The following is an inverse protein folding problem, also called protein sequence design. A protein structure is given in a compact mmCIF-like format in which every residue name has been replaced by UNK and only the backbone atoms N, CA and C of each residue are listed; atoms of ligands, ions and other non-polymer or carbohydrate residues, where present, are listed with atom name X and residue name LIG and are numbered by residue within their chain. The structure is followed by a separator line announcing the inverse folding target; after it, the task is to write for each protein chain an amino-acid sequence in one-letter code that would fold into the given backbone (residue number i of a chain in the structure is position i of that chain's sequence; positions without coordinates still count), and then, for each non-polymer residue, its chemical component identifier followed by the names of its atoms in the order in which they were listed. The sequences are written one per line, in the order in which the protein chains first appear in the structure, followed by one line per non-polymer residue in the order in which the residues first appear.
data_IF_681396949816
#
_entry.id   IF_681396949816
#
_cell.length_a   1.000
_cell.length_b   1.000
_cell.length_c   1.000
_cell.angle_alpha   90.00
_cell.angle_beta   90.00
_cell.angle_gamma   90.00
#
_symmetry.space_group_name_H-M   'P 1'
#
loop_
_entity.id
_entity.type
_entity.pdbx_description
1 polymer ?
#
# COMPACT_ATOMS: atom_id res chain seq x y z
N UNK A 1 -5.99 1.57 -7.78
CA UNK A 1 -4.72 1.16 -8.32
C UNK A 1 -4.64 -0.39 -8.70
N UNK A 2 -3.93 -0.48 -10.03
CA UNK A 2 -3.79 -2.07 -10.13
C UNK A 2 -1.99 -2.19 -10.43
N UNK A 3 -1.53 -3.34 -10.68
CA UNK A 3 -0.19 -3.65 -10.72
C UNK A 3 0.69 -2.35 -12.14
N UNK A 4 1.30 -1.78 -11.39
CA UNK A 4 2.40 -1.42 -12.44
C UNK A 4 3.19 -2.14 -13.88
N UNK A 5 3.13 -3.09 -13.89
CA UNK A 5 3.65 -4.04 -14.42
C UNK A 5 2.78 -5.30 -14.55
N UNK A 6 2.35 -5.82 -15.84
CA UNK A 6 1.70 -7.27 -16.15
C UNK A 6 2.66 -8.48 -15.83
N UNK A 7 4.17 -8.10 -15.74
CA UNK A 7 4.88 -9.41 -15.03
C UNK A 7 5.02 -9.08 -13.76
N UNK A 8 4.17 -8.87 -12.78
CA UNK A 8 3.66 -9.11 -11.76
C UNK A 8 2.75 -9.98 -11.28
N UNK A 9 2.16 -10.08 -11.93
CA UNK A 9 0.92 -11.38 -12.17
C UNK A 9 1.33 -12.43 -11.37
N UNK A 10 0.70 -13.32 -10.51
CA UNK A 10 0.67 -14.66 -10.17
C UNK A 10 0.16 -15.59 -10.89
N UNK A 11 -0.90 -15.23 -11.14
CA UNK A 11 -2.34 -16.16 -11.58
C UNK A 11 -2.25 -15.22 -13.19
N UNK A 12 -1.67 -15.78 -14.73
CA UNK A 12 -1.79 -15.36 -15.85
C UNK A 12 -3.27 -15.51 -16.30
N UNK A 13 -3.87 -16.47 -16.05
CA UNK A 13 -5.09 -16.55 -16.96
C UNK A 13 -6.19 -15.26 -16.33
N UNK A 14 -6.59 -15.59 -14.88
CA UNK A 14 -7.01 -14.70 -14.30
C UNK A 14 -6.37 -13.07 -14.30
N UNK A 15 -5.47 -13.05 -15.03
CA UNK A 15 -4.77 -11.47 -14.91
C UNK A 15 -4.55 -10.82 -13.80
N UNK A 16 -4.31 -11.85 -12.66
CA UNK A 16 -4.04 -11.39 -11.02
C UNK A 16 -2.90 -11.54 -10.39
N UNK A 17 -2.37 -11.23 -9.19
CA UNK A 17 -1.46 -11.20 -8.88
C UNK A 17 -2.40 -11.34 -7.19
N UNK A 18 -2.36 -12.79 -6.73
CA UNK A 18 -2.55 -12.63 -5.49
C UNK A 18 -1.10 -13.13 -4.61
N UNK A 19 -1.08 -12.54 -3.37
CA UNK A 19 -0.18 -12.38 -2.34
C UNK A 19 -0.32 -12.73 -0.69
N UNK A 20 -0.34 -14.11 -0.09
CA UNK A 20 -0.17 -14.35 0.70
C UNK A 20 0.53 -13.96 1.58
N UNK A 21 -0.65 -13.35 3.00
CA UNK A 21 0.41 -13.32 4.09
C UNK A 21 1.85 -11.74 3.56
N UNK A 22 1.43 -11.15 2.52
CA UNK A 22 2.22 -10.28 2.47
C UNK A 22 2.98 -9.43 3.44
N UNK A 23 4.26 -8.56 3.48
CA UNK A 23 4.85 -7.55 3.74
C UNK A 23 4.12 -6.54 3.18
N UNK A 24 3.73 -5.12 3.17
CA UNK A 24 3.60 -3.70 3.00
C UNK A 24 4.27 -2.72 3.12
N UNK A 25 4.93 -2.08 2.15
CA UNK A 25 5.28 -1.12 1.96
C UNK A 25 4.62 0.28 1.85
N UNK A 26 4.85 0.94 2.68
CA UNK A 26 3.73 2.14 1.97
C UNK A 26 4.76 3.47 2.19
N UNK A 27 4.73 3.98 1.32
CA UNK A 27 5.92 5.79 0.86
C UNK A 27 4.69 6.80 0.03
N UNK A 28 4.94 7.91 0.85
CA UNK A 28 4.16 9.06 -0.50
C UNK A 28 5.69 9.54 -1.64
N UNK A 29 6.59 8.91 -1.37
CA UNK A 29 7.53 8.85 -2.22
C UNK A 29 7.60 8.32 -3.53
N UNK A 30 7.66 8.83 -4.73
CA UNK A 30 8.43 8.16 -5.96
C UNK A 30 9.47 7.56 -5.65
N UNK A 31 9.48 6.40 -5.74
CA UNK A 31 10.69 5.55 -6.19
C UNK A 31 11.21 5.48 -7.55
N UNK A 32 12.31 5.85 -8.04
CA UNK A 32 13.17 5.55 -8.94
C UNK A 32 14.22 4.87 -9.19
N UNK A 33 15.13 5.14 -8.11
CA UNK A 33 16.45 4.17 -7.39
C UNK A 33 16.26 3.18 -6.63
N UNK A 34 16.99 1.74 -7.13
CA UNK A 34 16.75 0.65 -5.78
C UNK A 34 17.73 0.86 -5.13
N UNK A 35 18.36 1.60 -4.70
CA UNK A 35 19.22 1.93 -3.74
C UNK A 35 18.43 2.47 -2.61
N UNK A 36 17.57 3.21 -2.61
CA UNK A 36 16.16 3.17 -1.91
C UNK A 36 15.96 2.71 -1.03
N UNK A 37 15.32 1.25 -1.60
CA UNK A 37 14.80 -0.13 -0.85
C UNK A 37 15.86 -1.20 -1.17
N UNK A 38 16.83 -1.09 -1.64
CA UNK A 38 17.50 -2.26 -1.22
C UNK A 38 17.50 -3.36 -0.01
N UNK A 39 17.83 -1.98 1.28
CA UNK A 39 18.19 -2.97 2.33
C UNK A 39 16.84 -3.38 2.76
N UNK A 40 15.70 -2.98 2.76
CA UNK A 40 14.11 -3.27 2.95
C UNK A 40 13.90 -4.97 2.08
N UNK A 41 14.28 -4.88 0.60
CA UNK A 41 14.41 -5.63 -0.42
C UNK A 41 15.30 -6.94 0.05
N UNK A 42 16.32 -6.86 0.29
CA UNK A 42 16.92 -8.40 1.45
C UNK A 42 16.46 -8.56 2.29
N UNK A 43 16.34 -7.97 3.23
CA UNK A 43 15.36 -8.46 4.29
C UNK A 43 14.26 -9.29 3.83
N UNK A 44 13.30 -9.03 3.37
CA UNK A 44 11.56 -9.50 2.80
C UNK A 44 12.39 -10.66 1.99
N UNK A 45 13.53 -10.93 1.22
CA UNK A 45 13.88 -12.23 0.44
C UNK A 45 14.31 -13.15 1.65
N UNK A 46 15.31 -12.85 2.29
CA UNK A 46 15.60 -13.63 3.38
C UNK A 46 14.45 -13.88 4.49
N UNK A 47 13.08 -13.91 4.42
CA UNK A 47 11.96 -13.97 5.16
C UNK A 47 11.04 -14.71 4.49
N UNK A 48 11.38 -15.17 2.91
CA UNK A 48 10.67 -15.69 1.78
C UNK A 48 9.01 -14.75 1.96
N UNK A 49 8.88 -13.87 2.14
CA UNK A 49 7.34 -13.39 2.29
C UNK A 49 6.77 -12.14 1.41
N UNK A 50 5.98 -12.48 0.68
CA UNK A 50 6.16 -11.54 -0.32
C UNK A 50 5.88 -10.36 -0.40
N UNK A 51 5.82 -9.02 -1.18
CA UNK A 51 6.19 -7.84 -0.74
C UNK A 51 4.91 -6.97 -1.73
N UNK A 52 4.30 -5.90 -1.15
CA UNK A 52 3.27 -5.27 -2.02
C UNK A 52 3.93 -3.58 -1.55
N UNK A 53 4.15 -3.10 -2.62
CA UNK A 53 4.76 -1.94 -2.50
C UNK A 53 3.51 -0.91 -3.17
N UNK A 54 2.98 0.32 -2.16
CA UNK A 54 2.61 1.44 -2.40
C UNK A 54 3.23 2.85 -2.15
N UNK A 55 3.30 3.31 -3.56
CA UNK A 55 4.30 4.53 -3.34
C UNK A 55 3.29 5.39 -4.47
N UNK A 56 3.59 6.86 -4.45
CA UNK A 56 3.35 7.55 -5.64
C UNK A 56 3.56 7.29 -6.88
N UNK A 57 4.64 6.96 -7.12
CA UNK A 57 4.97 6.28 -8.15
C UNK A 57 6.21 5.26 -8.72
N UNK A 58 6.32 4.43 -9.70
CA UNK A 58 7.76 3.61 -9.05
C UNK A 58 8.41 3.48 -10.75
N UNK A 59 8.94 4.26 -11.13
CA UNK A 59 9.48 3.74 -12.20
C UNK A 59 10.80 3.95 -12.93
N UNK A 60 11.61 4.02 -14.14
CA UNK A 60 12.74 3.79 -14.32
C UNK A 60 13.54 2.17 -13.86
N UNK A 61 14.82 2.61 -13.25
CA UNK A 61 16.13 1.63 -12.98
C UNK A 61 14.93 0.64 -11.92
N UNK A 62 14.35 1.20 -11.17
CA UNK A 62 13.65 0.73 -10.06
C UNK A 62 12.43 -0.23 -10.43
N UNK A 63 11.69 0.18 -11.42
CA UNK A 63 10.42 -0.60 -11.74
C UNK A 63 10.99 -1.47 -12.53
N UNK A 64 12.02 -1.34 -13.38
CA UNK A 64 12.69 -2.49 -14.26
C UNK A 64 13.65 -3.66 -13.49
N UNK A 65 13.89 -3.31 -12.40
CA UNK A 65 14.71 -4.23 -11.55
C UNK A 65 13.84 -5.30 -10.52
N UNK A 66 12.87 -4.15 -10.37
CA UNK A 66 11.69 -5.23 -9.06
C UNK A 66 11.11 -5.85 -9.96
N UNK A 67 10.72 -5.76 -11.46
CA UNK A 67 9.91 -6.90 -12.81
C UNK A 67 11.17 -7.59 -12.68
N UNK A 68 12.53 -7.64 -13.55
CA UNK A 68 13.28 -8.73 -13.22
C UNK A 68 13.29 -9.47 -12.25
N UNK A 69 13.44 -9.49 -10.96
CA UNK A 69 13.72 -10.04 -10.19
C UNK A 69 12.42 -11.04 -9.57
N UNK A 70 10.73 -10.57 -9.93
CA UNK A 70 9.97 -11.46 -9.95
C UNK A 70 9.99 -12.09 -10.90
N UNK A 71 10.23 -12.05 -12.25
CA UNK A 71 10.24 -13.50 -13.51
C UNK A 71 11.45 -14.02 -12.71
N UNK A 72 12.49 -13.52 -12.35
CA UNK A 72 13.37 -14.57 -11.96
C UNK A 72 12.84 -15.58 -10.65
N UNK A 73 12.09 -15.21 -9.91
CA UNK A 73 11.86 -15.88 -8.90
C UNK A 73 12.47 -15.59 -7.74
N UNK A 74 12.98 -14.50 -7.84
CA UNK A 74 13.74 -14.11 -6.38
C UNK A 74 12.62 -13.38 -5.13
N UNK A 75 12.59 -12.39 -6.06
CA UNK A 75 11.48 -11.51 -5.09
C UNK A 75 10.09 -11.62 -5.74
N UNK A 76 8.86 -12.11 -4.49
CA UNK A 76 7.64 -12.09 -5.23
C UNK A 76 6.93 -11.06 -4.61
N UNK A 77 7.43 -9.50 -5.31
CA UNK A 77 6.60 -8.40 -5.48
C UNK A 77 5.83 -8.28 -6.23
N UNK A 78 4.83 -6.99 -5.67
CA UNK A 78 3.96 -6.16 -6.74
C UNK A 78 4.13 -4.75 -6.12
N UNK A 79 4.03 -3.79 -7.00
CA UNK A 79 4.03 -2.65 -7.18
C UNK A 79 2.84 -1.85 -7.33
N UNK A 80 1.92 -0.96 -6.83
CA UNK A 80 1.12 -0.54 -7.48
C UNK A 80 1.25 1.56 -6.76
N UNK A 81 0.39 2.08 -7.72
CA UNK A 81 0.26 3.53 -7.06
C UNK A 81 -0.45 4.07 -5.71
N UNK A 82 -0.48 4.51 -5.17
CA UNK A 82 -0.99 4.96 -4.28
C UNK A 82 -2.67 5.49 -4.77
N UNK A 83 -3.49 5.41 -4.27
CA UNK A 83 -4.97 6.20 -4.25
C UNK A 83 -4.80 7.92 -4.42
N UNK A 84 -5.06 8.57 -5.07
CA UNK A 84 -5.42 9.80 -4.80
C UNK A 84 -4.15 10.62 -4.84
N UNK A 85 -4.24 11.85 -4.75
CA UNK A 85 -3.76 12.80 -4.94
C UNK A 85 -3.74 14.44 -4.13
N UNK A 86 -2.58 14.89 -3.86
CA UNK A 86 -1.91 15.40 -2.95
C UNK A 86 -2.88 15.49 -1.36
N UNK A 87 -3.77 16.09 -0.29
CA UNK A 87 -4.11 15.78 0.93
C UNK A 87 -4.77 14.80 1.05
N UNK A 88 -5.10 14.00 0.60
CA UNK A 88 -6.13 13.24 -0.21
C UNK A 88 -5.47 11.73 -0.15
N UNK A 89 -4.44 11.69 -1.23
CA UNK A 89 -3.20 10.55 -0.99
C UNK A 89 -2.56 10.29 0.37
N UNK A 90 -2.34 11.36 1.14
CA UNK A 90 -1.24 11.14 2.27
C UNK A 90 -2.25 10.81 3.52
N UNK A 91 -4.09 11.36 3.45
CA UNK A 91 -4.53 10.79 4.16
C UNK A 91 -5.16 9.14 4.03
N UNK A 92 -5.65 8.56 2.68
CA UNK A 92 -6.13 7.26 2.38
C UNK A 92 -4.39 6.39 2.34
N UNK A 93 -3.29 7.06 2.31
CA UNK A 93 -2.05 6.13 2.34
C UNK A 93 -1.89 5.70 4.08
N UNK A 94 -2.37 6.94 5.07
CA UNK A 94 -2.29 7.01 6.65
C UNK A 94 -3.51 5.83 6.92
N UNK A 95 -4.47 6.13 6.30
CA UNK A 95 -5.99 4.60 6.79
C UNK A 95 -5.62 3.42 5.73
N UNK A 96 -4.38 3.47 5.33
CA UNK A 96 -3.86 1.75 4.59
C UNK A 96 -3.16 1.48 5.92
N UNK A 97 -2.18 2.10 6.42
CA UNK A 97 -0.76 2.17 7.03
C UNK A 97 -1.90 1.61 8.46
N UNK A 98 -2.89 2.45 9.02
CA UNK A 98 -3.67 2.20 9.74
C UNK A 98 -3.85 0.55 10.16
N UNK A 99 -4.67 0.18 9.18
CA UNK A 99 -5.48 -0.80 8.59
C UNK A 99 -4.33 -2.11 8.61
N UNK A 100 -2.74 -1.91 8.07
CA UNK A 100 -1.89 -2.99 8.14
C UNK A 100 -1.10 -3.22 9.06
N UNK A 101 -0.78 -2.19 10.12
CA UNK A 101 0.05 -1.42 10.95
C UNK A 101 1.60 -1.45 10.23
N UNK A 102 1.31 -0.60 9.01
CA UNK A 102 2.36 -0.05 8.79
C UNK A 102 2.68 1.41 9.09
N UNK A 103 4.30 1.82 8.73
CA UNK A 103 4.01 2.94 8.91
C UNK A 103 4.24 3.88 7.88
N UNK A 104 3.71 4.88 6.89
CA UNK A 104 4.22 5.75 6.17
C UNK A 104 5.52 6.06 5.75
N UNK A 105 6.40 5.91 5.31
CA UNK A 105 7.64 6.31 5.10
C UNK A 105 7.78 8.25 3.96
N UNK A 106 7.29 9.00 4.78
CA UNK A 106 7.36 10.25 4.53
C UNK A 106 8.45 11.49 4.38
N UNK A 107 9.24 11.63 3.61
CA UNK A 107 9.78 13.00 4.04
C UNK A 107 9.91 13.98 4.86
N UNK A 108 8.23 14.50 4.50
CA UNK A 108 8.08 15.82 5.64
C UNK A 108 7.45 14.88 6.95
N UNK A 109 7.47 13.96 6.97
CA UNK A 109 7.61 13.18 8.54
C UNK A 109 9.06 13.02 8.89
N UNK A 110 10.08 13.20 8.62
CA UNK A 110 11.35 13.06 8.71
C UNK A 110 11.97 11.57 8.45
N UNK A 111 10.93 10.76 7.83
CA UNK A 111 11.14 9.31 7.43
C UNK A 111 11.87 8.92 6.14
N UNK A 112 12.93 8.52 6.37
CA UNK A 112 13.75 7.90 4.83
C UNK A 112 13.37 6.79 4.89
N UNK A 113 13.18 6.48 3.33
CA UNK A 113 12.72 5.02 2.76
C UNK A 113 14.12 4.09 2.83
N UNK A 114 15.57 4.62 2.81
CA UNK A 114 16.56 3.88 2.95
C UNK A 114 16.69 3.38 4.62
N UNK A 115 16.31 3.95 5.45
CA UNK A 115 16.03 3.60 6.92
C UNK A 115 14.78 2.61 6.83
N UNK A 116 14.42 2.12 6.31
CA UNK A 116 13.20 1.23 6.56
C UNK A 116 13.07 -0.10 7.30
N UNK A 117 13.12 -0.61 7.99
CA UNK A 117 12.60 -2.05 9.02
C UNK A 117 11.05 -2.85 8.33
N UNK A 118 11.36 -4.49 8.55
CA UNK A 118 10.54 -4.91 8.89
C UNK A 118 8.96 -5.11 9.50
N UNK A 119 9.55 -4.09 10.69
CA UNK A 119 8.49 -3.30 12.07
C UNK A 119 7.78 -2.08 11.54
N UNK A 120 8.10 -1.21 10.15
CA UNK A 120 7.80 -0.18 9.73
C UNK A 120 6.82 -0.75 8.83
N UNK A 121 6.55 -2.13 8.16
CA UNK A 121 5.85 -2.87 7.11
C UNK A 121 5.08 -3.27 7.90
N UNK A 122 3.73 -2.67 6.93
CA UNK A 122 2.27 -3.62 7.26
C UNK A 122 2.31 -5.35 6.86
N UNK A 123 1.27 -5.58 7.19
CA UNK A 123 1.16 -7.14 6.94
C UNK A 123 -0.81 -7.39 6.74
N UNK A 124 -1.13 -8.15 6.21
CA UNK A 124 -2.35 -7.97 5.50
C UNK A 124 -2.48 -10.39 4.94
N UNK A 125 -3.58 -10.63 5.51
CA UNK A 125 -3.64 -12.02 5.13
C UNK A 125 -3.32 -12.42 3.80
N UNK A 126 -4.08 -11.06 3.12
CA UNK A 126 -4.18 -11.98 1.45
C UNK A 126 -4.41 -10.03 0.85
N UNK A 127 -3.44 -10.37 -0.14
CA UNK A 127 -3.78 -9.10 -1.13
C UNK A 127 -3.84 -9.53 -2.69
N UNK A 128 -5.04 -8.90 -3.44
CA UNK A 128 -5.53 -9.21 -4.47
C UNK A 128 -5.27 -7.72 -5.69
N UNK A 129 -4.08 -7.68 -6.24
CA UNK A 129 -4.24 -7.32 -7.58
C UNK A 129 -4.74 -7.42 -8.68
N UNK A 130 -5.29 -6.49 -9.29
CA UNK A 130 -5.71 -6.60 -10.84
C UNK A 130 -5.25 -5.63 -11.90
N UNK A 131 -5.53 -5.29 -12.94
CA UNK A 131 -4.91 -4.20 -13.73
C UNK A 131 -5.40 -3.09 -13.35
N UNK A 132 -6.35 -2.96 -12.29
CA UNK A 132 -7.43 -1.74 -12.36
C UNK A 132 -7.46 -1.45 -10.61
N UNK A 133 -7.79 -2.40 -9.69
CA UNK A 133 -8.03 -2.54 -8.71
C UNK A 133 -6.94 -3.00 -7.77
N UNK A 134 -6.90 -2.77 -6.52
CA UNK A 134 -5.76 -3.36 -5.12
C UNK A 134 -7.13 -3.90 -3.96
N UNK A 135 -6.78 -5.22 -3.82
CA UNK A 135 -7.66 -5.55 -2.49
C UNK A 135 -6.72 -5.75 -1.60
N UNK A 136 -6.88 -5.31 -0.44
CA UNK A 136 -6.61 -5.65 1.30
C UNK A 136 -7.05 -6.34 1.86
N UNK A 137 -6.74 -7.61 2.17
CA UNK A 137 -8.02 -8.47 3.40
C UNK A 137 -7.44 -8.48 4.66
N UNK A 138 -8.00 -8.44 5.32
CA UNK A 138 -7.76 -8.50 6.85
C UNK A 138 -5.96 -8.40 7.01
N UNK A 139 -6.17 -6.88 7.17
CA UNK A 139 -4.83 -5.77 7.60
C UNK A 139 -4.77 -6.28 8.83
N UNK A 140 -3.43 -6.32 9.21
CA UNK A 140 -3.13 -6.81 10.70
C UNK A 140 -2.76 -5.29 11.49
N UNK A 141 -3.57 -4.49 10.91
CA UNK A 141 -3.11 -3.31 12.10
C UNK A 141 -3.58 -3.14 13.58
N UNK A 142 -3.47 -2.31 14.44
CA UNK A 142 -4.14 -2.51 15.30
C UNK A 142 -5.36 -1.87 15.70
N UNK A 143 -6.11 -2.75 16.64
CA UNK A 143 -8.17 -2.62 16.60
C UNK A 143 -8.13 -1.30 17.10
N UNK A 144 -7.67 -0.97 18.00
CA UNK A 144 -7.87 0.83 18.64
C UNK A 144 -7.21 1.58 17.44
N UNK A 145 -6.03 1.58 17.25
CA UNK A 145 -5.74 2.94 16.19
C UNK A 145 -6.57 3.01 15.11
N UNK A 146 -7.63 1.68 14.75
CA UNK A 146 -8.21 1.75 13.81
C UNK A 146 -9.68 2.32 13.73
N UNK A 147 -10.37 2.15 14.97
CA UNK A 147 -11.46 2.53 15.90
C UNK A 147 -11.14 4.16 15.99
N UNK A 148 -10.28 4.57 16.32
CA UNK A 148 -9.89 5.84 16.39
C UNK A 148 -9.62 7.06 15.20
N UNK A 149 -9.36 6.29 13.99
CA UNK A 149 -9.21 6.73 12.81
C UNK A 149 -10.72 6.62 12.10
N UNK A 150 -11.46 5.45 12.31
CA UNK A 150 -13.01 5.66 11.73
C UNK A 150 -13.66 6.75 12.77
N UNK A 151 -13.28 7.14 14.03
CA UNK A 151 -14.02 8.13 15.15
C UNK A 151 -13.74 9.57 14.38
N UNK A 152 -12.57 10.04 13.81
CA UNK A 152 -11.54 11.06 13.33
C UNK A 152 -12.74 11.15 12.13
N UNK A 153 -12.50 10.56 10.69
CA UNK A 153 -13.52 10.48 9.76
C UNK A 153 -14.90 10.53 10.01
N UNK A 154 -15.71 9.72 11.17
CA UNK A 154 -16.92 10.80 11.36
C UNK A 154 -16.92 11.64 12.06
N UNK A 155 -16.42 12.50 12.55
CA UNK A 155 -16.74 13.65 12.96
C UNK A 155 -16.20 14.60 12.25
N UNK A 156 -15.50 14.15 10.81
CA UNK A 156 -14.80 14.88 9.40
C UNK A 156 -16.33 14.94 8.74
N UNK A 157 -16.95 14.09 8.67
CA UNK A 157 -18.19 14.27 8.37
C UNK A 157 -19.31 15.05 8.49
N UNK A 158 -19.28 15.02 9.85
CA UNK A 158 -19.73 16.13 10.60
C UNK A 158 -20.08 17.48 10.71
N UNK A 159 -18.91 17.73 10.88
CA UNK A 159 -18.25 19.08 10.55
C UNK A 159 -18.26 19.79 8.71
N UNK A 160 -18.14 18.81 8.22
CA UNK A 160 -18.08 19.45 6.66
C UNK A 160 -19.37 19.61 5.92
N UNK A 161 -19.52 20.84 5.10
CA UNK A 161 -20.38 21.38 4.62
C UNK A 161 -20.54 21.29 3.37
N UNK A 162 -19.59 20.57 2.64
CA UNK A 162 -19.03 19.96 1.11
C UNK A 162 -20.00 18.74 0.96
N UNK A 163 -20.76 18.36 0.04
CA UNK A 163 -21.22 17.01 -0.07
C UNK A 163 -20.54 16.16 -0.49
N UNK A 164 -19.51 16.77 -1.40
CA UNK A 164 -18.87 15.70 -2.04
C UNK A 164 -17.55 15.91 -1.21
N UNK A 165 -17.51 16.14 -0.32
CA UNK A 165 -16.15 15.91 0.94
C UNK A 165 -16.79 14.69 1.78
N UNK A 166 -18.26 15.07 1.98
CA UNK A 166 -18.70 14.21 2.88
C UNK A 166 -19.20 12.66 2.22
N UNK A 167 -19.16 12.70 0.86
CA UNK A 167 -19.22 11.44 0.09
C UNK A 167 -18.15 10.90 0.19
N UNK A 168 -16.89 11.22 0.15
CA UNK A 168 -15.31 10.97 -0.12
C UNK A 168 -15.01 10.69 1.05
N UNK A 169 -15.89 11.19 2.25
CA UNK A 169 -14.77 10.90 4.11
C UNK A 169 -15.83 9.30 3.67
N UNK A 170 -17.45 9.21 4.00
CA UNK A 170 -17.90 8.08 3.55
C UNK A 170 -17.56 6.99 2.73
N UNK A 171 -16.63 7.41 1.54
CA UNK A 171 -15.97 6.05 0.92
C UNK A 171 -14.75 5.36 1.73
N UNK A 172 -14.17 6.56 2.30
CA UNK A 172 -12.99 6.14 3.18
C UNK A 172 -13.44 5.47 3.99
N UNK A 173 -13.96 6.00 5.23
CA UNK A 173 -15.32 4.94 6.56
C UNK A 173 -15.53 4.11 6.21
N UNK A 174 -15.93 3.51 4.91
CA UNK A 174 -16.50 2.23 3.90
C UNK A 174 -15.22 1.07 4.07
N UNK A 175 -14.37 1.73 3.53
CA UNK A 175 -13.41 0.75 3.33
C UNK A 175 -12.26 0.32 4.55
N UNK A 176 -12.17 1.46 5.44
CA UNK A 176 -11.68 1.20 6.99
C UNK A 176 -12.73 0.36 8.20
N UNK A 177 -14.28 0.12 7.57
CA UNK A 177 -14.74 -0.44 8.67
C UNK A 177 -15.20 -1.72 8.69
N UNK A 178 -15.01 -2.81 6.96
CA UNK A 178 -14.90 -3.33 6.70
C UNK A 178 -13.83 -4.41 6.55
N UNK A 179 -12.79 -3.75 7.07
CA UNK A 179 -11.30 -4.10 7.58
C UNK A 179 -10.81 -4.87 6.19
N UNK A 180 -11.07 -4.01 5.08
CA UNK A 180 -10.94 -4.79 3.63
C UNK A 180 -10.69 -3.48 3.14
N UNK A 181 -9.67 -2.90 2.84
CA UNK A 181 -9.19 -1.89 2.31
C UNK A 181 -8.80 -2.46 0.51
N UNK A 182 -10.33 -1.67 -0.30
CA UNK A 182 -10.06 -1.55 -1.33
C UNK A 182 -9.00 -0.14 -2.32
N UNK A 183 -8.13 -0.27 -2.95
CA UNK A 183 -7.54 0.90 -3.24
C UNK A 183 -8.19 0.72 -4.86
N UNK A 184 -9.19 1.37 -5.28
CA UNK A 184 -9.75 1.61 -6.79
C UNK A 184 -9.26 2.60 -7.06
N UNK A 185 -9.50 3.08 -8.44
CA UNK A 185 -9.35 4.18 -9.07
C UNK A 185 -10.36 4.80 -9.29
#
# INVERSE_FOLDING_TARGET
NGYLSPYMVTDSDRMSAELENPYILITSKKISSMKEIIGILEKVVENSRPLLIIAEDIEGEALSTLVLNKIRGTLNVVAVKAPAFGDRRVAMLEDIAILTGAIVMSEEKGLKLEDTDLDDLGSARRVRVTKESTVIVDGKGNSDERLERINQIKSQIEETKSQYDKEKLQERLAKLSGGVAVIKV
#
